data_IF_351581508848
#
_entry.id   IF_351581508848
#
_cell.length_a   1.000
_cell.length_b   1.000
_cell.length_c   1.000
_cell.angle_alpha   90.00
_cell.angle_beta   90.00
_cell.angle_gamma   90.00
#
_symmetry.space_group_name_H-M   'P 1'
#
loop_
_entity.id
_entity.type
_entity.pdbx_description
1 polymer ?
#
# COMPACT_ATOMS: atom_id res chain seq x y z
N UNK A 1 1.67 10.69 5.21
CA UNK A 1 2.03 10.95 6.09
C UNK A 1 3.69 10.63 6.57
N UNK A 2 3.46 10.10 7.84
CA UNK A 2 4.79 9.74 8.41
C UNK A 2 5.44 9.05 7.24
N UNK A 3 5.30 7.17 7.22
CA UNK A 3 5.71 6.66 6.52
C UNK A 3 6.46 6.84 5.22
N UNK A 4 5.56 7.97 4.49
CA UNK A 4 6.11 8.15 3.21
C UNK A 4 7.01 9.29 3.44
N UNK A 5 6.47 10.42 4.43
CA UNK A 5 7.91 11.37 4.50
C UNK A 5 9.16 10.50 4.62
N UNK A 6 9.16 9.66 5.56
CA UNK A 6 10.52 8.95 6.09
C UNK A 6 11.17 8.51 4.89
N UNK A 7 10.24 7.71 3.78
CA UNK A 7 10.84 6.95 2.61
C UNK A 7 11.10 8.13 1.48
N UNK A 8 11.02 9.20 1.73
CA UNK A 8 11.56 9.91 1.17
C UNK A 8 12.53 11.11 1.46
N UNK A 9 12.48 10.98 2.73
CA UNK A 9 13.89 11.37 3.36
C UNK A 9 15.23 10.61 2.89
N UNK A 10 14.65 9.05 2.61
CA UNK A 10 16.21 8.33 1.82
C UNK A 10 16.25 7.96 0.61
N UNK A 11 14.79 8.60 -0.23
CA UNK A 11 15.36 8.41 -1.55
C UNK A 11 15.45 9.61 -2.28
N UNK A 12 15.39 10.78 -1.59
CA UNK A 12 14.99 12.30 -2.11
C UNK A 12 14.91 13.11 -0.75
N UNK A 13 15.88 13.44 0.41
CA UNK A 13 15.93 14.67 1.26
C UNK A 13 16.04 15.85 0.85
N UNK A 14 16.55 15.92 -0.39
CA UNK A 14 16.35 17.67 -0.85
C UNK A 14 14.96 17.66 -1.45
N UNK A 15 14.48 17.05 -1.37
CA UNK A 15 12.50 17.52 -1.71
C UNK A 15 11.62 17.53 -0.11
N UNK A 16 12.16 17.20 0.69
CA UNK A 16 11.27 17.19 2.18
C UNK A 16 11.80 18.17 2.43
N UNK A 17 10.09 18.78 3.11
CA UNK A 17 10.40 20.03 4.42
C UNK A 17 10.05 19.84 5.45
N UNK A 18 10.84 19.04 6.10
CA UNK A 18 10.05 18.45 7.32
C UNK A 18 9.52 19.51 8.56
N UNK A 19 10.44 21.06 8.63
CA UNK A 19 9.43 22.02 8.94
C UNK A 19 8.82 22.24 8.24
N UNK A 20 7.66 21.89 7.34
CA UNK A 20 6.32 22.43 7.17
C UNK A 20 5.53 21.31 7.42
N UNK A 21 5.70 19.85 7.59
CA UNK A 21 5.02 19.12 7.73
C UNK A 21 3.57 19.40 9.19
N UNK A 22 4.49 19.82 9.96
CA UNK A 22 3.15 20.13 11.10
C UNK A 22 2.15 21.22 11.28
N UNK A 23 2.35 22.71 9.94
CA UNK A 23 1.51 23.73 9.67
C UNK A 23 0.51 23.15 9.17
N UNK A 24 -0.21 22.27 8.72
CA UNK A 24 -1.72 21.90 7.64
C UNK A 24 -2.05 20.91 8.64
N UNK A 25 -3.10 20.50 8.53
CA UNK A 25 -3.97 19.37 9.27
C UNK A 25 -3.95 18.16 8.01
N UNK A 26 -3.03 17.34 8.95
CA UNK A 26 -3.43 15.91 8.18
C UNK A 26 -4.63 15.01 8.71
N UNK A 27 -5.28 15.72 9.85
CA UNK A 27 -6.27 14.96 10.64
C UNK A 27 -8.03 15.35 9.77
N UNK A 28 -8.66 14.02 9.85
CA UNK A 28 -9.92 13.96 9.08
C UNK A 28 -10.75 15.03 10.01
N UNK A 29 -11.13 15.76 9.27
CA UNK A 29 -12.08 17.29 9.38
C UNK A 29 -13.75 16.63 9.77
N UNK A 30 -14.07 15.75 8.96
CA UNK A 30 -15.25 15.22 9.47
C UNK A 30 -16.20 16.05 8.45
N UNK A 31 -15.76 16.81 7.36
CA UNK A 31 -17.06 17.85 6.69
C UNK A 31 -18.13 17.36 6.31
N UNK A 32 -18.28 16.01 5.67
CA UNK A 32 -19.03 15.40 4.94
C UNK A 32 -19.84 14.08 5.76
N UNK A 33 -20.55 14.41 6.52
CA UNK A 33 -21.74 13.53 7.22
C UNK A 33 -22.55 12.81 6.37
N UNK A 34 -22.42 11.22 6.12
CA UNK A 34 -23.43 10.76 5.11
C UNK A 34 -23.96 9.22 5.57
N UNK A 35 -25.04 8.88 5.65
CA UNK A 35 -25.00 7.25 5.43
C UNK A 35 -24.15 6.33 5.17
N UNK A 36 -23.37 5.21 5.82
CA UNK A 36 -22.11 4.43 5.89
C UNK A 36 -22.18 3.52 3.86
N UNK A 37 -23.68 4.14 3.72
CA UNK A 37 -24.13 3.13 2.55
C UNK A 37 -23.41 4.13 1.31
N UNK A 38 -23.60 5.33 2.00
CA UNK A 38 -23.09 6.51 0.48
C UNK A 38 -22.01 7.00 0.24
N UNK A 39 -21.27 6.85 -0.02
CA UNK A 39 -20.17 6.77 -0.92
C UNK A 39 -20.28 8.17 -1.99
N UNK A 40 -19.17 9.34 -2.00
CA UNK A 40 -19.25 10.32 -2.87
C UNK A 40 -17.92 10.48 -3.39
N UNK A 41 -17.65 11.14 -4.58
CA UNK A 41 -16.24 11.22 -4.70
C UNK A 41 -15.22 12.47 -4.44
N UNK A 42 -16.23 13.40 -3.67
CA UNK A 42 -15.46 14.71 -3.03
C UNK A 42 -15.07 14.14 -1.55
N UNK A 43 -15.05 12.82 -1.37
CA UNK A 43 -15.09 12.51 0.22
C UNK A 43 -13.50 12.89 0.56
N UNK A 44 -12.76 12.86 -0.64
CA UNK A 44 -11.52 13.22 0.21
C UNK A 44 -11.02 14.34 0.61
N UNK A 45 -11.81 15.72 -0.40
CA UNK A 45 -11.29 16.81 -0.05
C UNK A 45 -12.36 16.93 1.59
N UNK A 46 -13.31 16.75 1.54
CA UNK A 46 -13.94 16.95 2.36
C UNK A 46 -13.46 16.21 3.83
N UNK A 47 -12.49 15.47 4.01
CA UNK A 47 -11.88 14.92 5.29
C UNK A 47 -10.70 15.89 5.03
N UNK A 48 -10.10 15.94 3.63
CA UNK A 48 -8.53 16.51 4.01
C UNK A 48 -8.25 17.83 2.71
N UNK A 49 -9.04 18.78 3.47
CA UNK A 49 -9.09 20.07 2.37
C UNK A 49 -7.57 20.57 2.17
N UNK A 50 -6.52 20.08 2.94
CA UNK A 50 -5.16 20.65 2.80
C UNK A 50 -4.36 19.02 2.10
N UNK A 51 -5.08 18.73 1.29
CA UNK A 51 -4.52 17.30 0.38
C UNK A 51 -3.62 16.34 1.44
N UNK A 52 -3.83 16.57 2.90
CA UNK A 52 -2.63 15.64 3.52
C UNK A 52 -3.43 15.00 4.37
N UNK A 53 -3.03 13.58 4.82
CA UNK A 53 -3.24 12.62 5.41
C UNK A 53 -2.57 11.73 6.62
N UNK A 54 -2.78 12.26 8.27
CA UNK A 54 -1.82 11.50 8.78
C UNK A 54 -0.69 12.77 8.95
N UNK A 55 0.44 12.28 9.53
CA UNK A 55 1.09 13.34 10.59
C UNK A 55 2.73 12.99 9.82
N UNK A 56 3.42 13.43 9.44
CA UNK A 56 4.57 13.59 8.75
C UNK A 56 5.63 14.35 9.78
N UNK A 57 5.70 15.29 10.72
CA UNK A 57 6.30 15.63 11.76
C UNK A 57 7.18 14.55 12.27
N UNK A 58 6.79 13.36 12.55
CA UNK A 58 7.03 11.79 12.75
C UNK A 58 7.84 11.39 12.51
N UNK A 59 8.14 11.61 10.71
CA UNK A 59 8.95 11.52 10.30
C UNK A 59 10.96 11.12 9.92
N UNK A 60 11.14 9.66 10.22
CA UNK A 60 12.52 10.17 10.65
C UNK A 60 13.43 9.20 9.68
N UNK A 61 14.82 9.37 9.00
CA UNK A 61 15.61 8.66 8.35
C UNK A 61 15.38 7.28 8.79
N UNK A 62 16.09 7.00 10.30
CA UNK A 62 15.83 5.50 10.60
C UNK A 62 14.17 4.80 10.19
N UNK A 63 13.08 5.15 10.52
CA UNK A 63 11.99 4.90 9.70
C UNK A 63 11.88 4.88 8.29
N UNK A 64 12.74 4.93 7.55
CA UNK A 64 12.61 5.39 6.19
C UNK A 64 13.53 4.10 5.91
N UNK A 65 14.53 4.11 6.57
CA UNK A 65 15.60 3.08 6.24
C UNK A 65 15.09 1.57 6.62
N UNK A 66 14.42 1.40 7.73
CA UNK A 66 13.48 0.31 7.88
C UNK A 66 12.77 0.11 6.97
N UNK A 67 11.61 0.78 6.94
CA UNK A 67 10.13 0.76 5.82
C UNK A 67 10.73 0.38 4.71
N UNK A 68 11.86 0.80 3.78
CA UNK A 68 12.21 0.34 2.31
C UNK A 68 13.65 -0.80 2.47
N UNK A 69 13.89 -0.99 3.31
CA UNK A 69 14.37 -2.30 3.45
C UNK A 69 13.79 -3.78 4.35
N UNK A 70 12.36 -3.79 4.88
CA UNK A 70 11.66 -4.32 4.78
C UNK A 70 10.71 -4.80 3.58
N UNK A 71 10.53 -3.28 2.92
CA UNK A 71 9.86 -4.09 1.63
C UNK A 71 10.46 -4.30 0.72
N UNK A 72 11.66 -3.94 0.35
CA UNK A 72 13.03 -4.66 -0.53
C UNK A 72 13.25 -5.99 -0.44
N UNK A 73 12.72 -6.41 1.18
CA UNK A 73 13.34 -7.68 1.39
C UNK A 73 11.94 -8.77 1.21
N UNK A 74 11.14 -8.15 1.49
CA UNK A 74 10.08 -8.89 0.74
C UNK A 74 9.75 -9.06 -0.64
N UNK A 75 10.18 -7.84 -1.61
CA UNK A 75 9.89 -8.30 -2.94
C UNK A 75 11.03 -9.51 -3.53
N UNK A 76 12.12 -8.53 -2.85
CA UNK A 76 13.11 -9.32 -3.48
C UNK A 76 13.24 -11.13 -3.35
N UNK A 77 12.49 -11.45 -1.96
CA UNK A 77 11.74 -12.63 -1.68
C UNK A 77 11.10 -13.58 -2.66
N UNK A 78 9.96 -12.62 -2.50
CA UNK A 78 9.04 -13.04 -3.43
C UNK A 78 9.06 -13.34 -5.31
N UNK A 79 10.43 -11.87 -5.95
CA UNK A 79 11.03 -11.98 -7.07
C UNK A 79 11.32 -13.76 -7.41
N UNK A 80 12.24 -13.85 -6.40
CA UNK A 80 13.03 -15.66 -6.35
C UNK A 80 12.12 -16.48 -5.97
N UNK A 81 10.85 -16.76 -5.34
CA UNK A 81 10.42 -17.87 -4.95
C UNK A 81 9.45 -18.03 -6.29
N UNK A 82 8.80 -16.91 -7.01
CA UNK A 82 8.24 -16.81 -8.31
C UNK A 82 8.96 -17.73 -9.07
N UNK A 83 10.26 -16.97 -9.32
CA UNK A 83 11.48 -17.17 -10.14
C UNK A 83 11.84 -18.75 -10.44
N UNK A 84 12.02 -19.63 -9.10
CA UNK A 84 12.05 -20.78 -9.10
C UNK A 84 11.10 -22.15 -8.77
N UNK A 85 9.29 -22.02 -9.13
CA UNK A 85 8.05 -22.24 -8.85
C UNK A 85 7.68 -22.74 -10.08
N UNK A 86 7.60 -24.09 -9.58
CA UNK A 86 7.11 -24.48 -11.20
C UNK A 86 5.50 -25.22 -10.31
N UNK A 87 5.14 -25.58 -9.61
CA UNK A 87 4.35 -26.10 -8.98
C UNK A 87 2.95 -25.46 -9.25
N UNK A 88 3.14 -24.17 -9.27
CA UNK A 88 1.61 -23.17 -9.23
C UNK A 88 1.14 -23.49 -11.26
N UNK A 89 2.12 -23.05 -11.96
CA UNK A 89 1.79 -23.92 -13.39
C UNK A 89 1.07 -25.53 -13.27
N UNK A 90 1.92 -26.60 -12.77
CA UNK A 90 1.22 -27.71 -12.82
C UNK A 90 0.08 -27.48 -12.11
N UNK A 91 -0.36 -26.89 -11.40
CA UNK A 91 -1.55 -27.05 -10.48
C UNK A 91 -2.82 -26.49 -11.62
N UNK A 92 -2.55 -25.00 -12.67
CA UNK A 92 -3.56 -24.64 -12.82
C UNK A 92 -3.92 -25.76 -13.86
N UNK A 93 -2.32 -26.28 -14.68
CA UNK A 93 -2.48 -27.53 -16.09
C UNK A 93 -3.84 -28.52 -15.31
N UNK A 94 -3.60 -29.05 -14.41
CA UNK A 94 -4.28 -30.26 -13.14
C UNK A 94 -5.58 -29.66 -13.80
N UNK A 95 -5.71 -28.28 -13.07
CA UNK A 95 -7.32 -28.42 -13.07
C UNK A 95 -7.94 -27.73 -13.95
N UNK A 96 -7.35 -27.36 -14.96
CA UNK A 96 -8.19 -27.07 -16.36
C UNK A 96 -8.40 -28.03 -16.96
N UNK A 97 -7.75 -29.43 -16.85
CA UNK A 97 -7.61 -30.60 -17.86
C UNK A 97 -8.94 -31.21 -16.58
N UNK A 98 -8.76 -31.19 -15.51
CA UNK A 98 -9.97 -31.48 -14.96
C UNK A 98 -11.42 -31.29 -15.33
N UNK A 99 -10.90 -29.69 -14.88
CA UNK A 99 -11.95 -28.65 -15.58
C UNK A 99 -12.85 -29.02 -17.26
N UNK A 100 -12.16 -29.86 -17.91
CA UNK A 100 -12.90 -30.42 -19.10
C UNK A 100 -13.76 -31.62 -18.78
N UNK A 101 -13.20 -32.10 -17.85
CA UNK A 101 -13.67 -33.94 -17.57
C UNK A 101 -14.75 -33.53 -16.64
N UNK A 102 -15.74 -32.71 -16.28
CA UNK A 102 -16.14 -32.99 -15.10
C UNK A 102 -17.11 -34.06 -14.47
N UNK A 103 -17.41 -35.12 -15.26
CA UNK A 103 -17.45 -36.05 -14.45
C UNK A 103 -17.22 -37.20 -14.27
N UNK A 104 -15.44 -36.65 -14.35
CA UNK A 104 -14.49 -37.67 -13.98
C UNK A 104 -13.96 -37.09 -12.38
N UNK A 105 -14.35 -36.19 -12.38
CA UNK A 105 -13.61 -35.61 -11.41
C UNK A 105 -14.68 -36.41 -9.69
N UNK A 106 -13.89 -36.95 -8.90
CA UNK A 106 -14.85 -37.17 -7.79
C UNK A 106 -15.47 -36.41 -7.07
N UNK A 107 -16.50 -36.47 -6.52
CA UNK A 107 -17.65 -35.51 -5.74
C UNK A 107 -17.01 -35.35 -4.47
#
# INVERSE_FOLDING_TARGET
GESETSQMLISRPDLVHLDRAGKESGADQQRLKLPATLYTGIWWYASFPDHYSGDGSAATKELGEYYMNAWVGAITQAIRVVKTDNKALELQNEFFEKAKHPMKTPQ
#
